data_IF_739913894887
#
_entry.id   IF_739913894887
#
_cell.length_a   1.000
_cell.length_b   1.000
_cell.length_c   1.000
_cell.angle_alpha   90.00
_cell.angle_beta   90.00
_cell.angle_gamma   90.00
#
_symmetry.space_group_name_H-M   'P 1'
#
loop_
_entity.id
_entity.type
_entity.pdbx_description
1 polymer ?
#
# COMPACT_ATOMS: atom_id res chain seq x y z
N UNK A 1 -6.41 -25.16 22.43
CA UNK A 1 -6.45 -23.58 21.32
C UNK A 1 -5.05 -23.30 20.95
N UNK A 2 -5.02 -23.29 19.62
CA UNK A 2 -4.50 -22.68 18.73
C UNK A 2 -4.48 -20.98 18.76
N UNK A 3 -3.55 -20.51 19.33
CA UNK A 3 -3.60 -18.80 19.98
C UNK A 3 -3.20 -18.66 18.19
N UNK A 4 -3.93 -17.68 17.33
CA UNK A 4 -3.48 -16.89 16.09
C UNK A 4 -1.80 -16.75 16.71
N UNK A 5 -0.88 -16.74 15.42
CA UNK A 5 0.12 -15.99 15.37
C UNK A 5 0.30 -14.50 15.81
N UNK A 6 0.39 -14.57 17.18
CA UNK A 6 0.31 -12.62 17.49
C UNK A 6 1.50 -12.25 16.46
N UNK A 7 2.69 -12.60 16.43
CA UNK A 7 3.59 -12.46 15.26
C UNK A 7 3.49 -11.96 14.06
N UNK A 8 2.25 -12.47 13.10
CA UNK A 8 1.59 -12.19 11.67
C UNK A 8 1.08 -10.94 11.44
N UNK A 9 0.29 -10.64 12.76
CA UNK A 9 -0.87 -9.15 12.88
C UNK A 9 0.08 -7.72 13.04
N UNK A 10 1.10 -8.52 13.94
CA UNK A 10 2.54 -6.99 14.48
C UNK A 10 3.42 -6.83 13.23
N UNK A 11 3.47 -7.73 12.38
CA UNK A 11 4.63 -7.02 10.95
C UNK A 11 3.61 -6.55 10.09
N UNK A 12 2.21 -6.65 9.79
CA UNK A 12 1.85 -5.76 9.10
C UNK A 12 1.67 -4.31 9.48
N UNK A 13 0.94 -4.71 10.90
CA UNK A 13 0.96 -3.21 11.68
C UNK A 13 2.01 -2.29 11.36
N UNK A 14 3.52 -2.92 11.56
CA UNK A 14 4.92 -2.47 11.24
C UNK A 14 4.98 -1.65 10.07
N UNK A 15 4.68 -2.40 9.04
CA UNK A 15 4.18 -1.86 7.46
C UNK A 15 3.76 -1.10 7.40
N UNK A 16 2.53 -0.95 8.00
CA UNK A 16 1.44 0.30 8.29
C UNK A 16 1.88 1.58 8.82
N UNK A 17 2.64 1.37 10.14
CA UNK A 17 3.50 2.75 10.61
C UNK A 17 3.83 2.91 9.32
N UNK A 18 5.30 2.41 8.88
CA UNK A 18 6.08 3.00 8.16
C UNK A 18 5.66 3.42 6.97
N UNK A 19 4.32 2.84 6.17
CA UNK A 19 3.43 3.62 4.75
C UNK A 19 3.02 4.87 5.28
N UNK A 20 2.69 4.94 6.79
CA UNK A 20 2.12 6.49 6.78
C UNK A 20 2.77 7.33 7.00
N UNK A 21 3.89 7.38 8.01
CA UNK A 21 5.29 8.02 8.14
C UNK A 21 6.31 8.04 6.96
N UNK A 22 6.46 7.60 6.16
CA UNK A 22 7.40 7.62 5.29
C UNK A 22 6.90 7.16 3.62
N UNK A 23 5.62 7.13 3.77
CA UNK A 23 4.94 6.49 1.99
C UNK A 23 5.28 7.74 1.02
N UNK A 24 5.96 8.26 1.17
CA UNK A 24 6.04 9.93 0.32
C UNK A 24 7.56 9.18 0.35
N UNK A 25 8.51 8.68 0.93
CA UNK A 25 9.91 8.43 0.20
C UNK A 25 10.27 7.06 0.00
N UNK A 26 9.43 6.22 -1.49
CA UNK A 26 10.04 4.67 -1.45
C UNK A 26 11.50 4.04 -1.08
N UNK A 27 11.86 5.51 -1.76
CA UNK A 27 13.57 4.62 -1.52
C UNK A 27 14.20 4.51 -0.25
N UNK A 28 13.63 4.93 0.90
CA UNK A 28 14.01 4.49 2.48
C UNK A 28 13.00 3.33 2.79
N UNK A 29 11.87 2.92 2.53
CA UNK A 29 10.83 1.57 2.57
C UNK A 29 11.42 0.74 1.81
N UNK A 30 11.85 0.89 0.75
CA UNK A 30 12.42 -0.03 -0.30
C UNK A 30 13.75 -0.78 0.48
N UNK A 31 14.65 0.30 1.14
CA UNK A 31 15.88 -0.05 1.86
C UNK A 31 15.64 -1.14 3.12
N UNK A 32 14.48 -0.39 3.78
CA UNK A 32 13.64 -1.03 5.12
C UNK A 32 13.62 -2.62 4.61
N UNK A 33 12.68 -3.11 3.08
CA UNK A 33 12.30 -3.96 2.58
C UNK A 33 13.15 -4.65 2.91
N UNK A 34 14.28 -4.77 1.82
CA UNK A 34 15.55 -5.48 1.28
C UNK A 34 16.56 -5.78 2.31
N UNK A 35 16.53 -5.10 3.82
CA UNK A 35 16.78 -5.29 5.05
C UNK A 35 16.56 -6.38 5.79
N UNK A 36 15.13 -6.37 5.67
CA UNK A 36 14.37 -7.71 6.28
C UNK A 36 13.46 -8.55 5.23
N UNK A 37 14.43 -9.03 4.36
CA UNK A 37 13.53 -10.45 3.37
C UNK A 37 12.92 -11.58 4.53
N UNK A 38 13.61 -11.90 5.34
CA UNK A 38 12.53 -13.03 5.54
C UNK A 38 11.23 -12.56 6.07
N UNK A 39 10.59 -11.77 6.13
CA UNK A 39 9.40 -11.29 6.49
C UNK A 39 8.90 -10.12 5.57
N UNK A 40 9.05 -9.77 4.46
CA UNK A 40 9.19 -8.96 3.27
C UNK A 40 7.90 -8.50 2.81
N UNK A 41 6.99 -10.14 2.56
CA UNK A 41 5.75 -10.08 2.11
C UNK A 41 5.06 -9.09 3.13
N UNK A 42 4.66 -9.26 4.53
CA UNK A 42 4.01 -9.28 5.15
C UNK A 42 4.24 -7.62 5.52
N UNK A 43 5.53 -7.10 5.31
CA UNK A 43 6.02 -5.58 5.56
C UNK A 43 5.41 -4.81 4.15
N UNK A 44 5.35 -5.01 3.01
CA UNK A 44 5.08 -4.62 1.83
C UNK A 44 3.49 -4.55 2.11
N UNK A 45 3.01 -5.56 2.21
CA UNK A 45 1.75 -5.82 2.29
C UNK A 45 1.28 -4.27 3.51
N UNK A 46 1.35 -4.60 4.59
CA UNK A 46 1.35 -3.53 5.31
C UNK A 46 1.61 -2.25 5.01
N UNK A 47 2.99 -1.69 3.98
CA UNK A 47 3.35 -0.49 3.76
C UNK A 47 2.01 -0.37 2.57
N UNK A 48 1.87 -1.06 1.58
CA UNK A 48 0.54 -0.44 1.09
C UNK A 48 -0.44 -0.02 1.07
N UNK A 49 -0.65 -0.90 2.54
CA UNK A 49 -2.10 -0.38 3.48
C UNK A 49 -1.98 1.17 4.00
N UNK A 50 -0.91 1.19 4.69
CA UNK A 50 -0.15 2.79 5.29
C UNK A 50 -0.14 3.57 4.19
N UNK A 51 0.51 3.26 3.01
CA UNK A 51 0.43 4.80 2.51
C UNK A 51 -0.61 4.50 1.34
N UNK A 52 -2.18 4.07 1.31
CA UNK A 52 -3.49 3.90 0.91
C UNK A 52 -4.16 4.97 2.21
N UNK A 53 -4.45 4.43 3.37
CA UNK A 53 -4.72 5.25 4.39
C UNK A 53 -4.30 6.53 4.51
N UNK A 54 -2.80 6.76 4.57
CA UNK A 54 -2.55 8.34 4.33
C UNK A 54 -2.75 9.51 3.62
N UNK A 55 -2.95 8.22 2.26
CA UNK A 55 -3.17 9.15 1.24
C UNK A 55 -4.97 9.74 1.01
N UNK A 56 -5.39 8.47 0.80
CA UNK A 56 -6.91 8.68 1.16
C UNK A 56 -7.65 9.68 1.74
N UNK A 57 -7.43 9.24 3.05
CA UNK A 57 -7.68 10.03 4.42
C UNK A 57 -6.95 11.61 4.67
N UNK A 58 -6.62 12.33 3.73
CA UNK A 58 -5.87 13.58 3.83
C UNK A 58 -6.73 14.22 2.83
N UNK A 59 -7.59 15.23 3.94
CA UNK A 59 -8.58 16.26 2.97
C UNK A 59 -8.26 17.10 3.02
N UNK A 60 -6.83 17.34 2.31
CA UNK A 60 -5.88 19.07 2.14
C UNK A 60 -5.58 18.00 0.01
N UNK A 61 -5.75 16.98 0.04
CA UNK A 61 -5.86 16.70 -1.50
C UNK A 61 -7.42 16.64 -2.11
N UNK A 62 -7.30 16.93 -3.20
CA UNK A 62 -7.76 16.49 -4.23
C UNK A 62 -8.74 15.06 -4.63
N UNK A 63 -9.67 14.66 -5.04
CA UNK A 63 -9.98 13.06 -5.39
C UNK A 63 -9.22 12.69 -6.38
N UNK A 64 -9.49 12.98 -7.24
CA UNK A 64 -8.29 13.14 -8.64
C UNK A 64 -6.92 12.70 -8.45
N UNK A 65 -6.24 13.82 -7.27
CA UNK A 65 -4.65 13.80 -7.44
C UNK A 65 -4.32 12.56 -6.13
N UNK A 66 -5.65 11.97 -4.84
CA UNK A 66 -5.19 11.13 -4.63
C UNK A 66 -4.70 9.93 -5.16
N UNK A 67 -5.74 9.27 -6.03
CA UNK A 67 -5.58 8.20 -6.88
C UNK A 67 -4.01 8.31 -7.71
N UNK A 68 -4.22 9.58 -8.50
CA UNK A 68 -2.53 9.94 -9.35
C UNK A 68 -1.65 9.33 -8.34
N UNK A 69 -1.79 10.18 -7.16
CA UNK A 69 -0.46 10.05 -6.22
C UNK A 69 -0.30 8.41 -5.34
N UNK A 70 -1.28 7.84 -5.39
CA UNK A 70 -0.83 6.86 -4.56
C UNK A 70 -0.89 5.64 -6.21
N UNK A 71 -1.18 5.89 -7.57
CA UNK A 71 -0.70 5.06 -8.54
C UNK A 71 0.93 5.12 -8.67
N UNK A 72 0.94 6.77 -8.41
CA UNK A 72 2.57 7.09 -8.67
C UNK A 72 3.78 6.42 -8.03
N UNK A 73 3.30 6.44 -6.73
CA UNK A 73 3.90 5.93 -5.96
C UNK A 73 3.51 4.21 -5.92
N UNK A 74 2.68 3.51 -6.09
CA UNK A 74 2.67 2.07 -6.59
C UNK A 74 3.94 1.91 -7.52
N UNK A 75 4.19 2.72 -8.58
CA UNK A 75 4.93 2.28 -9.95
C UNK A 75 6.35 2.40 -9.29
N UNK A 76 6.78 3.27 -8.52
CA UNK A 76 7.92 3.53 -8.03
C UNK A 76 8.18 2.07 -6.96
N UNK A 77 7.94 1.47 -6.41
CA UNK A 77 8.22 0.12 -6.20
C UNK A 77 9.01 -0.70 -7.29
N UNK A 78 9.39 -1.33 -7.29
CA UNK A 78 9.81 -2.62 -8.06
C UNK A 78 9.01 -3.49 -8.61
N UNK A 79 8.82 -3.84 -9.74
CA UNK A 79 7.78 -5.14 -9.95
C UNK A 79 7.61 -6.15 -9.12
N UNK A 80 8.61 -6.66 -8.58
CA UNK A 80 8.72 -7.84 -7.57
C UNK A 80 7.49 -7.49 -6.87
N UNK A 81 7.51 -6.14 -6.05
CA UNK A 81 6.50 -6.03 -4.84
C UNK A 81 5.52 -5.60 -5.20
N UNK A 82 5.06 -5.83 -6.40
CA UNK A 82 3.67 -4.85 -7.22
C UNK A 82 2.42 -5.37 -6.45
N UNK A 83 2.62 -6.96 -6.48
CA UNK A 83 1.63 -8.14 -5.63
C UNK A 83 1.01 -7.44 -4.52
N UNK A 84 2.19 -8.03 -3.31
CA UNK A 84 1.91 -7.63 -2.49
C UNK A 84 1.82 -5.95 -2.15
N UNK A 85 2.15 -5.28 -2.67
CA UNK A 85 1.77 -3.68 -2.49
C UNK A 85 0.26 -3.51 -2.68
N UNK A 86 -0.30 -4.02 -3.60
CA UNK A 86 -2.02 -4.08 -4.32
C UNK A 86 -2.77 -5.14 -3.38
N UNK A 87 -2.21 -5.77 -2.77
CA UNK A 87 -2.93 -6.85 -1.90
C UNK A 87 -2.85 -5.48 -0.64
N UNK A 88 -1.88 -5.28 0.08
CA UNK A 88 -1.77 -4.51 0.81
C UNK A 88 -2.72 -2.86 0.39
N UNK A 89 -3.02 -2.70 -0.54
CA UNK A 89 -3.86 -1.43 -1.09
C UNK A 89 -5.29 -1.85 -0.75
N UNK A 90 -5.32 -2.85 -0.95
CA UNK A 90 -6.50 -3.65 -1.09
C UNK A 90 -7.30 -3.64 0.34
N UNK A 91 -6.60 -4.02 0.84
CA UNK A 91 -6.63 -4.30 2.51
C UNK A 91 -7.40 -3.54 3.33
N UNK A 92 -6.81 -2.10 2.66
CA UNK A 92 -7.29 -0.59 3.14
C UNK A 92 -8.82 -0.32 3.08
N UNK A 93 -9.53 -0.90 1.85
CA UNK A 93 -10.93 -0.87 1.68
C UNK A 93 -12.00 -1.92 2.66
N UNK A 94 -10.71 -3.07 3.21
CA UNK A 94 -11.37 -4.10 3.69
C UNK A 94 -11.93 -3.59 4.86
N UNK A 95 -13.27 -4.06 5.48
CA UNK A 95 -14.20 -4.63 6.72
C UNK A 95 -13.25 -4.90 7.72
N UNK A 96 -12.00 -5.36 6.92
CA UNK A 96 -11.01 -6.17 8.77
C UNK A 96 -10.42 -5.09 9.43
N UNK A 97 -10.27 -3.80 8.55
CA UNK A 97 -9.63 -2.67 8.88
C UNK A 97 -10.09 -1.21 9.23
N UNK A 98 -9.34 -0.31 10.29
CA UNK A 98 -9.87 0.89 10.27
C UNK A 98 -8.96 2.10 10.68
N UNK A 99 -9.07 3.06 9.63
CA UNK A 99 -9.89 3.67 9.08
C UNK A 99 -10.64 2.70 7.81
N UNK A 100 -11.61 2.10 7.20
CA UNK A 100 -12.04 1.88 5.87
C UNK A 100 -12.19 2.42 5.30
N UNK A 101 -11.91 2.62 4.15
CA UNK A 101 -11.90 3.26 2.94
C UNK A 101 -12.80 3.31 2.36
N UNK A 102 -13.74 4.42 1.54
CA UNK A 102 -14.76 4.18 0.27
C UNK A 102 -14.03 3.14 -0.87
N UNK A 103 -15.11 2.05 -0.70
CA UNK A 103 -14.42 0.67 -1.91
C UNK A 103 -14.84 2.24 -3.17
N UNK A 104 -15.32 2.67 -3.29
CA UNK A 104 -15.86 3.46 -5.03
C UNK A 104 -14.02 4.20 -5.51
N UNK A 105 -13.47 4.34 -4.34
CA UNK A 105 -11.66 4.97 -4.62
C UNK A 105 -11.36 3.67 -4.45
N UNK A 106 -10.90 2.49 -4.78
CA UNK A 106 -10.50 1.16 -4.96
C UNK A 106 -10.98 0.82 -6.35
N UNK A 107 -11.90 0.64 -6.91
CA UNK A 107 -12.43 0.75 -8.47
C UNK A 107 -11.53 1.78 -9.59
N UNK A 108 -11.27 3.05 -8.91
CA UNK A 108 -10.62 4.00 -9.59
C UNK A 108 -9.30 4.01 -9.86
N UNK A 109 -8.76 3.55 -8.17
CA UNK A 109 -7.24 2.76 -7.90
C UNK A 109 -7.01 1.68 -9.14
N UNK A 110 -7.49 1.22 -9.28
CA UNK A 110 -7.41 -0.60 -10.35
C UNK A 110 -7.30 0.04 -11.52
N UNK A 111 -8.53 0.61 -12.10
CA UNK A 111 -8.62 1.14 -13.40
C UNK A 111 -7.14 2.35 -13.72
N UNK A 112 -6.71 2.88 -12.89
CA UNK A 112 -5.49 3.58 -13.07
C UNK A 112 -4.37 2.62 -13.11
N UNK A 113 -3.89 2.03 -12.48
CA UNK A 113 -2.77 1.16 -12.47
C UNK A 113 -3.11 0.60 -13.95
N UNK A 114 -4.49 -0.10 -13.79
CA UNK A 114 -4.51 -1.09 -15.54
C UNK A 114 -4.49 -0.08 -16.81
N UNK A 115 -5.09 1.60 -16.32
CA UNK A 115 -4.57 1.81 -17.74
C UNK A 115 -3.12 2.42 -18.07
N UNK A 116 -2.26 2.80 -17.04
CA UNK A 116 -0.94 2.79 -16.92
C UNK A 116 -0.07 1.39 -17.44
N UNK A 117 -0.18 0.50 -16.92
CA UNK A 117 0.89 -0.91 -17.43
C UNK A 117 0.02 -1.15 -18.40
N UNK A 118 -0.79 -0.82 -19.36
CA UNK A 118 -1.41 -1.21 -20.92
C UNK A 118 -0.74 0.01 -21.31
N UNK A 119 -0.26 1.24 -21.22
CA UNK A 119 0.42 2.14 -21.56
C UNK A 119 2.05 1.55 -22.14
N UNK A 120 2.49 1.16 -23.14
CA UNK A 120 4.12 0.84 -23.30
C UNK A 120 4.81 2.58 -23.03
N UNK A 121 5.80 2.40 -21.94
CA UNK A 121 6.89 3.81 -21.83
C UNK A 121 7.17 3.69 -23.39
N UNK A 122 6.92 4.59 -24.09
CA UNK A 122 7.77 5.09 -25.19
C UNK A 122 9.09 5.48 -25.05
#
# INVERSE_FOLDING_TARGET
MRKPPVDVINKKAIGWVLGTKFGHDPHQLIAIIEDNKAESQMLIQGIGWGISTAIMTNDQIKFQDKINQQVDLFFKYPISYHEDLLEGIEFSYSDKVKPKLDQGLMNEVEEEIRKRSATPSN
#
